data_IF_319961203488
#
_entry.id   IF_319961203488
#
_cell.length_a   1.000
_cell.length_b   1.000
_cell.length_c   1.000
_cell.angle_alpha   90.00
_cell.angle_beta   90.00
_cell.angle_gamma   90.00
#
_symmetry.space_group_name_H-M   'P 1'
#
loop_
_entity.id
_entity.type
_entity.pdbx_description
1 polymer ?
#
# COMPACT_ATOMS: atom_id res chain seq x y z
N UNK A 1 -25.62 -0.74 -0.51
CA UNK A 1 -25.59 -2.87 -0.38
C UNK A 1 -24.59 -3.49 0.84
N UNK A 2 -25.14 -4.36 1.72
CA UNK A 2 -24.79 -4.22 2.69
C UNK A 2 -23.20 -5.51 2.56
N UNK A 3 -22.54 -4.32 2.49
CA UNK A 3 -20.59 -4.77 2.23
C UNK A 3 -20.33 -6.00 3.07
N UNK A 4 -20.64 -6.88 3.96
CA UNK A 4 -20.10 -7.97 4.96
C UNK A 4 -19.60 -9.14 4.10
N UNK A 5 -18.63 -9.55 4.65
CA UNK A 5 -17.72 -10.21 4.55
C UNK A 5 -18.79 -11.28 4.69
N UNK A 6 -18.36 -12.98 4.22
CA UNK A 6 -19.00 -13.86 3.73
C UNK A 6 -18.44 -14.93 4.72
N UNK A 7 -17.20 -15.10 5.20
CA UNK A 7 -16.31 -15.53 6.10
C UNK A 7 -15.89 -14.74 7.09
N UNK A 8 -15.54 -15.36 8.09
CA UNK A 8 -14.40 -14.59 8.95
C UNK A 8 -12.94 -14.40 8.53
N UNK A 9 -12.76 -13.51 8.35
CA UNK A 9 -11.19 -13.10 7.86
C UNK A 9 -10.38 -13.08 9.21
N UNK A 10 -10.98 -12.89 10.41
CA UNK A 10 -10.23 -12.25 11.44
C UNK A 10 -9.80 -13.63 12.16
N UNK A 11 -9.98 -14.72 12.40
CA UNK A 11 -9.94 -15.55 12.48
C UNK A 11 -8.83 -16.44 11.50
N UNK A 12 -9.17 -16.13 10.31
CA UNK A 12 -7.78 -16.68 9.42
C UNK A 12 -6.43 -16.23 9.52
N UNK A 13 -6.39 -14.81 9.42
CA UNK A 13 -5.70 -13.72 10.03
C UNK A 13 -4.90 -13.84 11.39
N UNK A 14 -5.64 -13.90 12.22
CA UNK A 14 -5.00 -14.32 13.07
C UNK A 14 -3.80 -15.46 13.43
N UNK A 15 -4.47 -16.77 12.78
CA UNK A 15 -3.51 -17.81 12.62
C UNK A 15 -2.54 -18.20 11.66
N UNK A 16 -2.38 -17.06 10.24
CA UNK A 16 -1.78 -17.89 9.30
C UNK A 16 -1.20 -16.48 9.03
N UNK A 17 -1.60 -15.26 8.94
CA UNK A 17 -1.12 -13.67 9.21
C UNK A 17 0.18 -12.99 9.86
N UNK A 18 1.18 -12.35 9.53
CA UNK A 18 1.94 -12.01 9.72
C UNK A 18 2.17 -10.52 10.27
N UNK A 19 2.61 -9.72 11.11
CA UNK A 19 2.40 -8.71 12.24
C UNK A 19 2.03 -7.46 11.18
N UNK A 20 2.10 -7.60 9.88
CA UNK A 20 1.44 -6.01 8.85
C UNK A 20 0.04 -6.71 8.59
N UNK A 21 0.09 -7.93 8.60
CA UNK A 21 -1.72 -8.50 8.07
C UNK A 21 -2.55 -8.01 9.47
N UNK A 22 -1.80 -8.93 10.84
CA UNK A 22 -2.91 -8.12 11.49
C UNK A 22 -3.10 -6.74 11.80
N UNK A 23 -1.65 -5.67 11.47
CA UNK A 23 -1.60 -4.63 11.75
C UNK A 23 -3.04 -3.78 10.77
N UNK A 24 -3.38 -4.54 9.48
CA UNK A 24 -4.20 -4.52 8.50
C UNK A 24 -5.63 -4.79 8.94
N UNK A 25 -5.93 -5.64 9.79
CA UNK A 25 -7.40 -6.28 10.74
C UNK A 25 -7.28 -5.08 11.53
N UNK A 26 -6.64 -4.63 12.18
CA UNK A 26 -6.41 -3.39 13.07
C UNK A 26 -7.07 -2.29 12.63
N UNK A 27 -6.33 -1.77 11.57
CA UNK A 27 -6.95 -0.55 10.97
C UNK A 27 -7.67 -0.65 9.92
N UNK A 28 -8.25 -1.99 9.62
CA UNK A 28 -10.06 -2.07 9.14
C UNK A 28 -10.68 -2.37 10.23
N UNK A 29 -10.63 -2.26 11.59
CA UNK A 29 -11.30 -2.52 12.25
C UNK A 29 -12.13 -3.66 12.73
N UNK A 30 -11.93 -5.01 12.11
CA UNK A 30 -11.95 -6.30 12.76
C UNK A 30 -11.37 -6.97 13.57
N UNK A 31 -10.36 -6.12 14.13
CA UNK A 31 -9.63 -6.70 15.39
C UNK A 31 -9.42 -5.46 16.19
N UNK A 32 -10.22 -4.81 17.05
CA UNK A 32 -9.42 -3.70 17.94
C UNK A 32 -8.91 -4.25 19.71
N UNK A 33 -8.76 -5.28 19.91
CA UNK A 33 -9.10 -5.86 20.87
C UNK A 33 -7.23 -5.32 21.59
N UNK A 34 -6.70 -5.18 22.96
CA UNK A 34 -6.06 -4.54 23.12
C UNK A 34 -5.03 -6.03 23.40
N UNK A 35 -5.33 -6.96 23.13
CA UNK A 35 -4.48 -8.31 23.11
C UNK A 35 -3.80 -8.41 21.72
N UNK A 36 -4.56 -8.01 20.32
CA UNK A 36 -3.87 -8.48 19.62
C UNK A 36 -3.20 -6.99 19.22
N UNK A 37 -3.70 -5.63 19.08
CA UNK A 37 -2.70 -4.60 19.12
C UNK A 37 -1.28 -4.82 20.31
N UNK A 38 -1.20 -5.36 21.55
CA UNK A 38 -0.18 -5.58 22.21
C UNK A 38 0.97 -6.69 21.26
N UNK A 39 0.26 -7.87 20.84
CA UNK A 39 1.28 -8.42 20.38
C UNK A 39 2.02 -8.02 19.29
N UNK A 40 1.19 -7.29 17.86
CA UNK A 40 1.56 -6.60 16.76
C UNK A 40 2.71 -5.57 17.61
N UNK A 41 2.77 -4.71 18.67
CA UNK A 41 3.44 -4.29 19.12
C UNK A 41 4.77 -4.39 19.23
N UNK A 42 4.48 -6.00 20.27
CA UNK A 42 5.68 -6.51 21.01
C UNK A 42 6.25 -7.14 19.76
N UNK A 43 5.92 -7.70 18.56
CA UNK A 43 6.64 -8.13 17.49
C UNK A 43 7.52 -7.74 17.05
N UNK A 44 6.59 -6.49 16.84
CA UNK A 44 7.04 -4.97 15.84
C UNK A 44 8.64 -4.28 16.15
N UNK A 45 8.24 -4.41 17.70
CA UNK A 45 9.60 -4.17 18.52
C UNK A 45 10.86 -4.82 18.44
N UNK A 46 10.51 -5.76 18.52
CA UNK A 46 11.62 -6.79 18.80
C UNK A 46 12.11 -7.66 17.60
N UNK A 47 11.46 -7.23 16.26
CA UNK A 47 12.24 -7.58 14.93
C UNK A 47 12.73 -6.07 14.16
N UNK A 48 12.22 -4.83 14.71
CA UNK A 48 13.02 -3.54 14.02
C UNK A 48 14.14 -3.47 14.29
N UNK A 49 15.01 -3.45 13.42
CA UNK A 49 16.16 -2.67 13.13
C UNK A 49 16.85 -1.40 14.06
N UNK A 50 18.37 -1.38 14.00
CA UNK A 50 18.88 -0.21 15.13
C UNK A 50 18.17 0.69 13.98
N UNK A 51 18.17 0.66 12.93
CA UNK A 51 18.30 2.47 12.02
C UNK A 51 16.44 2.50 11.95
N UNK A 52 15.80 1.46 12.49
CA UNK A 52 14.65 1.77 12.95
C UNK A 52 13.02 1.73 12.00
N UNK A 53 14.02 0.68 10.87
CA UNK A 53 13.30 0.24 10.24
C UNK A 53 13.03 -0.79 10.30
N UNK A 54 11.84 -1.99 9.38
CA UNK A 54 11.44 -2.91 9.53
C UNK A 54 11.97 -4.00 8.42
N UNK A 55 12.52 -4.85 8.56
CA UNK A 55 13.36 -6.24 8.01
C UNK A 55 12.61 -6.46 6.84
N UNK A 56 13.08 -6.68 5.62
CA UNK A 56 12.53 -6.86 4.53
C UNK A 56 11.94 -8.37 4.53
N UNK A 57 10.37 -8.18 4.08
CA UNK A 57 9.66 -9.56 4.60
C UNK A 57 9.94 -9.68 5.89
N UNK A 58 9.89 -9.22 6.69
CA UNK A 58 10.36 -9.92 8.08
C UNK A 58 11.47 -10.99 8.40
N UNK A 59 12.31 -11.07 7.10
CA UNK A 59 13.56 -11.75 7.47
C UNK A 59 14.39 -10.94 8.47
N UNK A 60 14.74 -11.73 9.55
CA UNK A 60 15.69 -11.57 10.55
C UNK A 60 17.50 -11.46 10.23
N UNK A 61 17.77 -11.82 9.06
CA UNK A 61 18.72 -11.06 8.27
C UNK A 61 18.86 -9.94 7.19
N UNK A 62 17.49 -9.87 6.66
CA UNK A 62 17.49 -8.77 5.54
C UNK A 62 17.57 -7.56 6.02
N UNK A 63 17.80 -6.41 5.40
CA UNK A 63 17.91 -4.93 5.87
C UNK A 63 16.58 -4.66 6.28
N UNK A 64 16.64 -3.27 6.68
CA UNK A 64 15.14 -2.59 6.65
C UNK A 64 14.76 -2.19 5.49
N UNK A 65 13.68 -2.36 5.09
CA UNK A 65 12.45 -2.12 4.06
C UNK A 65 11.66 -0.55 4.08
N UNK A 66 12.04 0.08 2.94
CA UNK A 66 11.54 1.02 3.17
C UNK A 66 9.49 0.98 2.59
N UNK A 67 9.28 0.16 1.80
CA UNK A 67 8.38 -0.36 1.80
C UNK A 67 7.43 -0.64 2.60
N UNK A 68 8.01 -1.86 3.13
CA UNK A 68 7.21 -2.68 4.60
C UNK A 68 6.98 -1.03 6.00
N UNK A 69 8.65 -0.60 5.76
CA UNK A 69 8.74 0.42 7.19
C UNK A 69 7.14 1.55 6.77
N UNK A 70 7.08 1.97 5.67
CA UNK A 70 5.55 2.91 5.21
C UNK A 70 4.49 2.30 5.24
N UNK A 71 4.54 1.22 4.92
CA UNK A 71 3.16 0.48 4.91
C UNK A 71 2.73 0.34 6.57
N UNK A 72 3.61 -0.30 7.56
CA UNK A 72 3.22 -0.19 8.90
C UNK A 72 3.12 1.12 9.89
N UNK A 73 3.73 2.19 8.87
CA UNK A 73 3.72 3.17 9.39
C UNK A 73 2.09 3.71 9.22
N UNK A 74 1.94 3.13 7.75
CA UNK A 74 0.51 4.32 7.72
C UNK A 74 -0.47 3.40 7.85
N UNK A 75 -0.43 2.18 8.29
CA UNK A 75 -1.47 1.19 9.06
C UNK A 75 -1.96 1.79 10.68
N UNK A 76 -0.99 2.21 11.10
CA UNK A 76 -0.92 1.91 12.63
C UNK A 76 -1.07 3.78 13.06
N UNK A 77 -1.05 4.88 12.32
CA UNK A 77 -0.02 6.01 12.48
C UNK A 77 -1.13 6.66 13.19
N UNK A 78 -2.98 5.95 13.41
CA UNK A 78 -3.63 6.44 14.76
C UNK A 78 -3.88 6.10 15.83
N UNK A 79 -2.94 5.08 15.82
CA UNK A 79 -2.85 4.37 16.95
C UNK A 79 -1.60 5.09 18.16
N UNK A 80 -1.86 5.67 19.17
CA UNK A 80 -1.19 6.68 20.10
C UNK A 80 -0.07 5.25 20.79
N UNK A 81 -0.42 4.15 21.48
CA UNK A 81 0.65 3.18 21.59
C UNK A 81 1.66 2.68 20.69
N UNK A 82 1.74 2.91 19.37
CA UNK A 82 3.25 3.39 18.46
C UNK A 82 3.51 4.19 18.30
N UNK A 83 3.59 5.69 19.09
CA UNK A 83 4.06 6.98 19.13
C UNK A 83 5.92 6.81 18.69
N UNK A 84 6.36 5.17 19.96
CA UNK A 84 7.39 5.42 20.27
C UNK A 84 8.27 4.88 18.59
N UNK A 85 7.31 3.85 18.53
CA UNK A 85 7.62 3.19 16.94
C UNK A 85 7.90 3.87 15.40
N UNK A 86 6.66 5.00 15.70
CA UNK A 86 6.20 5.60 14.19
C UNK A 86 7.52 6.95 14.33
N UNK A 87 8.24 7.56 15.53
CA UNK A 87 9.24 8.28 15.70
C UNK A 87 10.29 7.77 15.06
N UNK A 88 10.62 6.25 15.52
CA UNK A 88 12.07 5.27 14.84
C UNK A 88 11.55 5.27 13.53
N UNK A 89 10.66 4.76 13.14
CA UNK A 89 10.13 4.84 11.26
C UNK A 89 10.20 6.01 10.51
N UNK A 90 9.62 7.30 11.30
CA UNK A 90 9.84 8.28 10.21
C UNK A 90 11.38 8.11 10.03
N UNK A 91 12.26 8.54 11.09
CA UNK A 91 13.53 9.14 11.00
C UNK A 91 14.00 8.03 9.73
N UNK A 92 13.41 6.57 9.69
CA UNK A 92 13.98 5.67 8.89
C UNK A 92 13.87 6.00 8.06
N UNK A 93 12.50 6.08 7.50
CA UNK A 93 12.58 6.96 6.41
C UNK A 93 12.56 7.46 5.49
N UNK A 94 12.93 9.32 6.08
CA UNK A 94 13.42 10.23 6.08
C UNK A 94 15.31 10.07 5.31
N UNK A 95 15.79 9.37 6.19
CA UNK A 95 17.17 8.97 5.64
C UNK A 95 17.36 8.28 4.73
N UNK A 96 16.05 7.82 4.16
CA UNK A 96 16.00 6.37 2.72
C UNK A 96 15.61 8.02 1.12
N UNK A 97 15.03 9.28 1.66
CA UNK A 97 14.66 10.22 0.50
C UNK A 97 15.89 10.76 -0.33
N UNK A 98 16.07 10.66 -1.83
CA UNK A 98 16.73 10.77 -1.75
C UNK A 98 17.11 12.59 -2.58
N UNK A 99 18.07 13.23 -3.05
CA UNK A 99 18.10 14.25 -3.33
C UNK A 99 16.86 14.88 -4.21
N UNK A 100 16.57 13.97 -5.38
CA UNK A 100 15.43 14.27 -6.41
C UNK A 100 14.33 14.25 -5.33
N UNK A 101 14.09 13.89 -4.27
CA UNK A 101 12.99 14.18 -3.45
C UNK A 101 11.99 12.22 -3.20
N UNK A 102 12.44 11.41 -4.82
CA UNK A 102 12.28 10.14 -4.16
C UNK A 102 12.48 9.12 -3.06
N UNK A 103 11.91 8.00 -2.86
CA UNK A 103 12.62 6.97 -2.14
C UNK A 103 12.80 6.13 -2.98
N UNK A 104 13.85 5.25 -2.36
CA UNK A 104 14.40 3.97 -2.61
C UNK A 104 14.53 2.86 -1.54
N UNK A 105 14.42 1.17 -1.88
CA UNK A 105 15.06 0.77 -1.43
C UNK A 105 16.72 0.85 -1.42
N UNK A 106 17.29 0.00 0.19
CA UNK A 106 18.86 0.21 -0.08
C UNK A 106 19.35 -0.83 -0.78
N UNK A 107 20.56 -0.51 -1.40
CA UNK A 107 21.36 -1.53 -2.50
C UNK A 107 21.33 -3.25 -1.68
N UNK A 108 21.40 -3.18 -0.35
CA UNK A 108 21.38 -4.04 0.29
C UNK A 108 20.26 -5.11 0.47
N UNK A 109 19.51 -4.66 0.12
CA UNK A 109 18.11 -5.44 -0.27
C UNK A 109 18.32 -6.05 -1.28
N UNK A 110 18.89 -5.69 -2.20
CA UNK A 110 18.90 -6.76 -3.81
C UNK A 110 18.98 -8.59 -3.66
N UNK A 111 19.54 -8.85 -3.05
CA UNK A 111 19.69 -10.34 -2.49
C UNK A 111 18.33 -10.83 -2.03
N UNK A 112 17.69 -10.16 -1.54
CA UNK A 112 16.38 -10.26 -0.84
C UNK A 112 15.47 -10.43 -1.53
N UNK A 113 15.46 -9.09 -2.81
CA UNK A 113 14.14 -9.44 -3.52
C UNK A 113 13.79 -10.44 -4.58
N UNK A 114 12.72 -11.25 -4.37
CA UNK A 114 12.73 -12.22 -5.21
C UNK A 114 12.16 -12.34 -6.43
N UNK A 115 12.54 -12.65 -7.89
CA UNK A 115 12.26 -12.14 -9.19
C UNK A 115 10.78 -13.45 -9.08
N UNK A 116 10.08 -13.11 -8.22
CA UNK A 116 8.42 -13.91 -8.34
C UNK A 116 7.64 -13.87 -9.93
N UNK A 117 8.22 -12.41 -10.23
CA UNK A 117 7.57 -11.67 -11.29
C UNK A 117 8.46 -10.94 -12.74
N UNK A 118 9.40 -11.20 -12.62
CA UNK A 118 10.16 -10.77 -13.38
C UNK A 118 10.22 -11.78 -14.92
N UNK A 119 10.18 -10.92 -15.85
CA UNK A 119 10.36 -11.73 -17.70
C UNK A 119 11.76 -12.18 -17.41
N UNK A 120 11.85 -12.83 -18.35
CA UNK A 120 13.20 -13.67 -18.49
C UNK A 120 14.24 -13.17 -18.54
N UNK A 121 14.06 -11.53 -18.49
CA UNK A 121 15.74 -10.13 -18.75
C UNK A 121 16.03 -10.53 -17.06
N UNK A 122 14.60 -10.10 -16.22
CA UNK A 122 15.66 -9.87 -14.85
C UNK A 122 14.73 -8.59 -14.01
N UNK A 123 15.13 -8.55 -12.92
CA UNK A 123 14.33 -7.28 -11.49
C UNK A 123 14.30 -6.53 -12.31
N UNK A 124 13.65 -5.72 -13.32
CA UNK A 124 13.33 -4.32 -13.63
C UNK A 124 12.80 -3.25 -13.26
N UNK A 125 11.71 -4.04 -12.79
CA UNK A 125 10.49 -3.30 -12.15
C UNK A 125 10.97 -3.34 -10.40
N UNK A 126 11.82 -3.26 -9.76
CA UNK A 126 12.34 -3.06 -8.60
C UNK A 126 13.60 -2.57 -8.39
N UNK A 127 14.46 -1.67 -8.47
CA UNK A 127 15.48 -1.50 -9.02
C UNK A 127 15.64 -0.71 -7.49
N UNK A 128 16.54 -1.29 -6.55
CA UNK A 128 17.37 -0.72 -5.64
C UNK A 128 18.16 0.59 -5.82
N UNK A 129 18.55 1.47 -5.21
CA UNK A 129 19.31 2.60 -4.99
C UNK A 129 18.47 3.61 -5.76
N UNK A 130 17.55 3.38 -7.01
CA UNK A 130 16.88 4.38 -7.87
C UNK A 130 15.29 4.64 -7.07
N UNK A 131 15.02 6.04 -7.50
CA UNK A 131 13.87 6.44 -6.90
C UNK A 131 12.52 6.00 -7.93
N UNK A 132 12.08 5.00 -6.66
CA UNK A 132 10.87 4.83 -6.48
C UNK A 132 9.37 5.20 -7.21
N UNK A 133 8.22 5.63 -7.83
CA UNK A 133 7.01 6.47 -7.46
C UNK A 133 6.24 5.51 -7.09
N UNK A 134 5.93 4.24 -7.16
CA UNK A 134 5.02 4.32 -5.89
C UNK A 134 5.22 3.62 -4.62
N UNK A 135 6.55 3.79 -4.55
CA UNK A 135 7.28 3.75 -3.13
C UNK A 135 7.14 5.27 -2.30
N UNK A 136 7.88 6.03 -3.27
CA UNK A 136 7.04 7.85 -3.09
C UNK A 136 6.03 7.99 -2.44
N UNK A 137 5.55 7.31 -2.92
CA UNK A 137 3.81 7.55 -2.78
C UNK A 137 3.45 7.03 -1.51
N UNK A 138 4.18 5.56 -1.29
CA UNK A 138 3.38 4.97 0.16
C UNK A 138 4.23 5.71 1.17
N UNK A 139 5.87 6.06 1.01
CA UNK A 139 6.37 7.04 2.03
C UNK A 139 5.95 8.36 2.65
N UNK A 140 5.75 8.78 1.63
CA UNK A 140 4.78 10.41 1.61
C UNK A 140 3.37 10.47 2.44
N UNK A 141 2.88 9.42 2.20
CA UNK A 141 1.72 9.07 2.59
C UNK A 141 2.01 8.66 4.32
N UNK A 142 3.03 7.90 4.46
CA UNK A 142 3.22 7.52 5.70
C UNK A 142 3.58 8.62 6.33
N UNK A 143 4.52 9.50 5.72
CA UNK A 143 5.09 10.38 7.40
C UNK A 143 4.08 11.67 7.40
N UNK A 144 3.22 11.94 6.08
CA UNK A 144 2.19 12.87 6.63
C UNK A 144 1.30 12.17 7.66
N UNK A 145 1.16 11.08 8.16
CA UNK A 145 -0.51 10.50 8.34
C UNK A 145 0.16 10.42 9.75
N UNK A 146 1.48 10.22 9.73
CA UNK A 146 2.26 10.01 11.29
C UNK A 146 3.03 11.52 12.05
N UNK A 147 2.54 12.61 11.24
CA UNK A 147 2.59 13.83 11.57
C UNK A 147 3.93 14.45 12.10
N UNK A 148 4.72 13.58 10.55
CA UNK A 148 6.43 14.39 10.46
C UNK A 148 6.13 15.49 10.22
N UNK A 149 6.92 16.53 10.57
CA UNK A 149 7.25 17.81 10.81
C UNK A 149 8.26 18.59 10.03
N UNK A 150 8.34 17.74 8.64
CA UNK A 150 9.22 18.25 7.87
C UNK A 150 8.70 18.54 6.10
N UNK A 151 8.13 19.52 6.55
CA UNK A 151 7.44 20.24 4.90
C UNK A 151 7.76 20.20 3.60
N UNK A 152 9.53 20.86 3.81
CA UNK A 152 10.22 20.99 2.74
C UNK A 152 10.92 19.18 2.24
N UNK A 153 10.78 18.62 3.28
CA UNK A 153 10.36 17.07 2.16
C UNK A 153 9.13 16.88 1.49
N UNK A 154 8.43 16.74 2.38
CA UNK A 154 7.12 16.16 1.77
C UNK A 154 7.01 17.17 0.32
N UNK A 155 7.15 18.14 -0.40
CA UNK A 155 7.42 18.89 -0.79
C UNK A 155 8.32 18.65 -2.06
N UNK A 156 8.97 17.79 -1.39
CA UNK A 156 10.17 17.30 -2.36
C UNK A 156 9.62 16.23 -2.84
N UNK A 157 9.37 14.98 -1.93
CA UNK A 157 8.44 14.00 -2.69
C UNK A 157 7.11 14.27 -3.36
N UNK A 158 6.39 15.04 -3.15
CA UNK A 158 5.33 15.75 -4.05
C UNK A 158 5.78 16.27 -5.16
N UNK A 159 6.66 16.90 -5.36
CA UNK A 159 7.25 17.53 -6.80
C UNK A 159 8.06 16.21 -7.68
N UNK A 160 8.51 15.48 -6.83
CA UNK A 160 9.06 13.92 -7.56
C UNK A 160 7.76 13.16 -8.24
N UNK A 161 6.89 13.45 -7.47
CA UNK A 161 5.76 12.73 -8.15
C UNK A 161 5.47 13.54 -9.40
N UNK A 162 4.63 14.40 -9.30
CA UNK A 162 4.29 15.83 -10.06
C UNK A 162 4.85 15.55 -11.43
N UNK A 163 6.69 15.62 -11.04
CA UNK A 163 7.32 15.82 -12.46
C UNK A 163 7.36 14.35 -12.94
N UNK A 164 6.36 13.31 -11.92
CA UNK A 164 7.18 12.11 -12.96
C UNK A 164 6.08 11.11 -13.77
N UNK A 165 4.79 11.98 -13.40
CA UNK A 165 3.77 11.65 -14.41
C UNK A 165 3.69 11.68 -16.11
N UNK A 166 3.49 10.51 -16.78
CA UNK A 166 3.47 10.24 -18.09
C UNK A 166 2.08 11.29 -18.32
N UNK A 167 2.25 10.62 -20.17
CA UNK A 167 0.96 11.68 -20.71
C UNK A 167 -0.46 10.83 -20.85
N UNK A 168 -0.60 9.56 -20.84
CA UNK A 168 -1.08 8.74 -20.25
C UNK A 168 -1.94 8.77 -18.78
N UNK A 169 -1.42 9.72 -17.98
CA UNK A 169 -1.57 9.51 -16.88
C UNK A 169 -1.16 8.84 -15.89
N UNK A 170 -0.61 7.75 -16.14
CA UNK A 170 0.42 6.83 -15.00
C UNK A 170 1.39 7.10 -14.74
N UNK A 171 1.91 6.45 -13.89
CA UNK A 171 3.90 6.43 -13.49
C UNK A 171 4.22 5.39 -14.06
N UNK A 172 5.72 5.69 -14.67
CA UNK A 172 6.77 4.37 -14.29
C UNK A 172 7.24 3.99 -12.94
N UNK A 173 7.45 3.09 -12.76
CA UNK A 173 7.96 2.26 -12.32
C UNK A 173 9.13 3.15 -11.37
N UNK A 174 9.84 3.85 -11.68
CA UNK A 174 11.27 4.60 -11.46
C UNK A 174 11.71 5.17 -12.14
N UNK A 175 12.58 6.28 -11.39
CA UNK A 175 13.07 7.57 -12.52
C UNK A 175 13.64 6.65 -13.89
N UNK A 176 13.12 8.03 -14.46
CA UNK A 176 14.09 7.66 -16.24
C UNK A 176 13.71 6.52 -16.99
N UNK A 177 12.62 5.68 -16.12
CA UNK A 177 11.90 5.10 -17.48
C UNK A 177 10.64 5.69 -17.71
N UNK A 178 10.60 4.99 -19.02
CA UNK A 178 8.98 5.93 -19.90
C UNK A 178 7.99 4.63 -20.01
N UNK A 179 8.00 3.87 -19.29
CA UNK A 179 7.18 2.34 -19.60
C UNK A 179 6.17 2.93 -17.85
N UNK A 180 4.56 3.53 -18.54
CA UNK A 180 4.05 3.29 -17.60
C UNK A 180 3.35 1.92 -16.49
N UNK A 181 3.49 2.24 -15.00
CA UNK A 181 2.96 1.40 -14.27
C UNK A 181 1.34 1.74 -13.62
N UNK A 182 0.53 0.58 -13.87
CA UNK A 182 -0.89 1.09 -13.53
C UNK A 182 -0.95 0.76 -11.99
N UNK A 183 -0.32 -0.13 -11.64
CA UNK A 183 -0.61 -0.71 -10.02
C UNK A 183 0.54 0.28 -9.28
N UNK A 184 1.06 0.70 -10.05
CA UNK A 184 1.68 2.27 -9.45
C UNK A 184 0.83 3.26 -8.77
N UNK A 185 -0.19 3.48 -9.41
CA UNK A 185 -1.02 5.38 -9.53
C UNK A 185 -1.74 4.86 -8.25
N UNK A 186 -2.58 4.32 -7.66
CA UNK A 186 -3.45 3.60 -6.03
C UNK A 186 -2.31 4.67 -5.34
N UNK A 187 -1.36 3.99 -5.25
CA UNK A 187 -0.29 4.47 -3.82
C UNK A 187 0.08 5.90 -3.77
N UNK A 188 0.27 6.38 -5.06
CA UNK A 188 0.84 7.36 -5.51
C UNK A 188 -0.38 8.79 -5.24
N UNK A 189 -1.64 8.66 -5.50
CA UNK A 189 -2.72 9.13 -5.77
C UNK A 189 -2.62 9.82 -3.79
N UNK A 190 -3.16 8.84 -3.36
CA UNK A 190 -3.14 8.72 -1.60
C UNK A 190 -1.77 9.43 -1.28
N UNK A 191 -0.71 9.39 -1.93
CA UNK A 191 0.32 10.19 -0.81
C UNK A 191 0.13 11.75 -1.44
N UNK A 192 -0.49 12.05 -2.68
CA UNK A 192 -0.37 13.15 -3.04
C UNK A 192 -1.81 14.11 -2.49
N UNK A 193 -2.66 13.25 -2.32
CA UNK A 193 -3.99 13.81 -1.32
C UNK A 193 -3.29 13.87 -0.14
N UNK A 194 -2.51 13.39 0.93
CA UNK A 194 -2.36 12.90 1.99
C UNK A 194 -1.18 14.85 2.32
N UNK A 195 -0.23 14.94 1.36
CA UNK A 195 0.23 16.40 1.66
C UNK A 195 -0.38 17.49 0.99
N UNK A 196 -2.10 17.31 0.58
CA UNK A 196 -2.82 18.20 0.48
C UNK A 196 -2.42 19.01 -1.30
N UNK A 197 -2.22 18.19 -2.39
CA UNK A 197 -2.87 18.38 -3.38
C UNK A 197 -4.17 18.46 -3.61
N UNK A 198 -4.68 20.01 -4.05
CA UNK A 198 -5.90 19.68 -4.60
C UNK A 198 -6.82 18.64 -5.60
N UNK A 199 -8.39 18.23 -5.18
CA UNK A 199 -8.29 17.37 -5.90
C UNK A 199 -8.67 17.91 -7.91
N UNK A 200 -8.72 18.89 -7.81
CA UNK A 200 -8.64 19.69 -9.17
C UNK A 200 -7.30 19.76 -9.80
N UNK A 201 -6.16 19.44 -9.61
CA UNK A 201 -4.85 19.62 -9.82
C UNK A 201 -4.60 18.74 -11.25
N UNK A 202 -3.91 18.93 -12.20
CA UNK A 202 -4.04 18.44 -13.34
C UNK A 202 -3.64 16.56 -13.09
N UNK A 203 -2.40 16.44 -12.39
CA UNK A 203 -1.84 15.61 -12.61
C UNK A 203 -2.42 14.49 -11.64
N UNK A 204 -3.28 15.02 -10.67
CA UNK A 204 -4.44 14.33 -9.52
C UNK A 204 -5.51 13.76 -10.76
N UNK A 205 -6.56 14.56 -11.58
CA UNK A 205 -7.10 14.54 -11.92
C UNK A 205 -7.07 13.40 -13.28
N UNK A 206 -6.21 13.48 -14.31
CA UNK A 206 -5.09 12.13 -14.86
C UNK A 206 -5.09 11.06 -14.40
N UNK A 207 -4.36 11.09 -13.34
CA UNK A 207 -4.25 9.58 -12.09
C UNK A 207 -5.17 9.31 -12.16
N UNK A 208 -6.35 9.79 -11.63
CA UNK A 208 -7.54 9.45 -10.80
C UNK A 208 -8.14 8.36 -12.18
N UNK A 209 -8.25 9.28 -13.56
CA UNK A 209 -9.07 9.01 -14.88
C UNK A 209 -8.20 7.59 -14.85
N UNK A 210 -6.71 7.64 -14.93
CA UNK A 210 -6.00 6.53 -15.69
C UNK A 210 -6.34 4.97 -14.58
N UNK A 211 -6.39 5.52 -13.28
CA UNK A 211 -6.04 4.06 -12.31
C UNK A 211 -8.35 3.92 -12.42
N UNK A 212 -8.91 4.63 -12.66
CA UNK A 212 -10.44 4.11 -13.43
C UNK A 212 -10.25 3.23 -14.20
N UNK A 213 -9.82 3.89 -15.28
CA UNK A 213 -9.71 3.00 -16.44
C UNK A 213 -9.18 1.57 -16.48
N UNK A 214 -7.75 1.61 -15.91
CA UNK A 214 -7.53 0.10 -15.11
C UNK A 214 -8.06 -0.59 -14.41
N UNK A 215 -9.02 -0.16 -12.98
CA UNK A 215 -10.12 -0.85 -12.88
C UNK A 215 -10.66 -1.33 -13.27
N UNK A 216 -12.01 -0.40 -13.94
CA UNK A 216 -12.74 -1.12 -14.83
C UNK A 216 -12.50 -2.39 -15.84
N UNK A 217 -10.79 -2.36 -16.56
CA UNK A 217 -10.49 -3.69 -16.98
C UNK A 217 -10.31 -4.73 -15.92
N UNK A 218 -9.50 -4.56 -14.81
CA UNK A 218 -8.97 -5.26 -13.90
C UNK A 218 -10.50 -6.10 -13.31
N UNK A 219 -11.41 -5.43 -13.36
CA UNK A 219 -13.12 -5.82 -12.68
C UNK A 219 -13.24 -7.14 -14.07
N UNK A 220 -13.23 -6.42 -15.08
CA UNK A 220 -13.58 -7.36 -16.54
C UNK A 220 -12.58 -8.32 -16.46
N UNK A 221 -11.83 -8.44 -15.90
CA UNK A 221 -10.90 -9.40 -16.40
C UNK A 221 -10.75 -10.27 -14.82
N UNK A 222 -11.61 -10.28 -13.85
CA UNK A 222 -11.80 -10.65 -12.56
C UNK A 222 -10.20 -11.01 -11.89
N UNK A 223 -9.67 -9.63 -11.74
CA UNK A 223 -8.58 -9.39 -11.57
C UNK A 223 -8.57 -8.92 -9.70
N UNK A 224 -8.40 -10.20 -9.10
CA UNK A 224 -8.48 -9.81 -7.51
C UNK A 224 -7.32 -8.62 -7.29
N UNK A 225 -6.14 -8.93 -7.06
CA UNK A 225 -4.84 -8.27 -6.79
C UNK A 225 -5.36 -6.34 -7.41
N UNK A 226 -5.51 -6.28 -8.39
CA UNK A 226 -5.70 -4.50 -8.64
C UNK A 226 -6.54 -4.08 -7.90
N UNK A 227 -7.87 -5.30 -7.76
CA UNK A 227 -8.84 -4.14 -7.05
C UNK A 227 -7.97 -3.94 -5.55
N UNK A 228 -6.83 -4.27 -4.93
CA UNK A 228 -6.62 -3.51 -3.91
C UNK A 228 -6.28 -2.25 -4.16
N UNK A 229 -6.40 -1.58 -4.95
CA UNK A 229 -6.10 0.09 -4.89
C UNK A 229 -7.40 0.97 -5.38
N UNK A 230 -8.54 -0.09 -5.14
CA UNK A 230 -10.00 0.35 -5.19
C UNK A 230 -10.50 1.75 -4.31
N UNK A 231 -9.78 1.30 -2.66
CA UNK A 231 -9.65 2.69 -1.95
C UNK A 231 -9.19 3.73 -2.32
N UNK A 232 -8.14 3.67 -3.38
CA UNK A 232 -6.85 5.36 -3.68
C UNK A 232 -8.17 5.91 -4.77
N UNK A 233 -9.34 5.76 -5.05
CA UNK A 233 -10.58 6.20 -5.57
C UNK A 233 -11.76 6.94 -4.43
N UNK A 234 -10.95 6.65 -2.99
CA UNK A 234 -11.85 7.67 -2.30
C UNK A 234 -13.58 7.86 -2.40
N UNK A 235 -13.86 8.87 -2.01
CA UNK A 235 -15.22 9.09 -2.65
C UNK A 235 -15.47 9.35 -4.30
N UNK A 236 -16.13 8.45 -4.85
CA UNK A 236 -17.15 8.54 -5.91
C UNK A 236 -17.56 9.79 -6.21
N UNK A 237 -17.05 10.54 -7.29
CA UNK A 237 -17.22 12.05 -8.47
C UNK A 237 -18.71 11.92 -9.18
N UNK A 238 -18.52 10.42 -9.74
CA UNK A 238 -19.79 10.08 -10.72
C UNK A 238 -20.28 8.64 -10.29
N UNK A 239 -21.53 8.82 -11.15
CA UNK A 239 -22.49 7.36 -11.40
C UNK A 239 -21.31 6.30 -11.62
N UNK A 240 -20.49 6.21 -12.82
CA UNK A 240 -19.91 5.14 -12.82
C UNK A 240 -19.09 4.98 -12.07
N UNK A 241 -18.41 5.49 -11.61
CA UNK A 241 -17.43 5.74 -10.00
C UNK A 241 -17.57 5.04 -9.13
N UNK A 242 -19.45 5.13 -8.80
CA UNK A 242 -19.90 4.60 -7.70
C UNK A 242 -20.22 3.04 -8.03
N UNK A 243 -20.61 3.03 -9.42
CA UNK A 243 -20.50 1.57 -9.73
C UNK A 243 -19.67 0.94 -9.88
N UNK A 244 -18.41 1.35 -10.53
CA UNK A 244 -17.23 0.77 -10.26
C UNK A 244 -16.74 0.37 -8.72
N UNK A 245 -17.21 1.27 -7.94
CA UNK A 245 -16.66 0.59 -6.10
C UNK A 245 -17.56 -0.57 -6.16
N UNK A 246 -18.80 -0.13 -6.09
CA UNK A 246 -19.81 -1.17 -6.13
C UNK A 246 -19.96 -2.55 -6.31
N UNK A 247 -19.39 -2.67 -7.37
CA UNK A 247 -19.49 -3.91 -8.06
C UNK A 247 -17.92 -4.56 -7.96
N UNK A 248 -16.58 -3.64 -7.84
CA UNK A 248 -15.38 -4.16 -6.96
C UNK A 248 -15.61 -4.48 -5.78
N UNK A 249 -16.06 -3.92 -4.72
CA UNK A 249 -16.53 -4.46 -3.57
C UNK A 249 -17.10 -5.71 -3.60
N UNK A 250 -17.72 -5.71 -4.31
CA UNK A 250 -18.98 -6.65 -4.14
C UNK A 250 -18.15 -7.82 -5.06
N UNK A 251 -17.30 -7.67 -6.27
CA UNK A 251 -16.61 -8.94 -6.93
C UNK A 251 -15.59 -9.37 -5.70
N UNK A 252 -14.73 -8.83 -5.13
CA UNK A 252 -14.00 -8.88 -3.45
C UNK A 252 -14.98 -9.79 -2.52
N UNK A 253 -15.99 -9.36 -2.11
CA UNK A 253 -17.06 -10.22 -1.25
C UNK A 253 -17.56 -11.71 -1.87
N UNK A 254 -17.84 -11.84 -3.33
CA UNK A 254 -17.94 -13.07 -3.87
C UNK A 254 -16.88 -13.74 -4.50
N UNK A 255 -15.33 -13.61 -3.85
CA UNK A 255 -14.37 -14.70 -4.06
C UNK A 255 -13.80 -14.65 -2.79
N UNK A 256 -14.23 -14.29 -1.55
CA UNK A 256 -13.83 -14.55 -0.43
C UNK A 256 -14.03 -16.29 -0.57
N UNK A 257 -13.24 -17.36 0.41
CA UNK A 257 -13.22 -18.39 0.60
C UNK A 257 -14.01 -19.01 1.62
N UNK A 258 -13.75 -20.07 1.60
CA UNK A 258 -14.64 -21.00 2.94
C UNK A 258 -13.84 -20.73 4.34
N UNK A 259 -12.31 -20.59 3.99
CA UNK A 259 -11.54 -20.55 5.16
C UNK A 259 -11.30 -18.66 5.81
N UNK A 260 -12.18 -18.55 4.74
CA UNK A 260 -12.20 -16.91 5.73
C UNK A 260 -11.26 -15.75 4.59
N UNK A 261 -10.15 -16.49 4.07
CA UNK A 261 -9.25 -15.65 3.18
C UNK A 261 -9.55 -15.32 1.45
N UNK A 262 -8.41 -15.35 1.01
CA UNK A 262 -8.58 -14.75 -0.26
C UNK A 262 -7.69 -15.79 -0.82
N UNK A 263 -7.32 -16.50 -2.29
CA UNK A 263 -6.21 -16.75 -2.58
C UNK A 263 -6.10 -16.06 -4.46
N UNK A 264 -4.82 -16.11 -4.53
CA UNK A 264 -4.40 -15.83 -6.41
C UNK A 264 -4.98 -16.60 -6.76
N UNK A 265 -5.06 -15.90 -8.49
CA UNK A 265 -5.98 -17.17 -9.48
C UNK A 265 -4.90 -18.25 -9.63
N UNK A 266 -5.55 -19.24 -9.78
CA UNK A 266 -4.99 -20.78 -9.65
C UNK A 266 -4.79 -21.50 -8.52
N UNK A 267 -4.55 -20.79 -7.70
CA UNK A 267 -4.29 -21.04 -6.33
C UNK A 267 -5.59 -21.50 -5.34
N UNK A 268 -5.33 -22.70 -4.72
CA UNK A 268 -6.30 -22.81 -3.72
C UNK A 268 -6.15 -22.42 -2.65
N UNK A 269 -5.23 -22.23 -2.20
CA UNK A 269 -5.09 -22.09 -0.90
C UNK A 269 -5.05 -20.40 -0.54
N UNK A 270 -5.69 -20.17 0.15
CA UNK A 270 -5.73 -18.16 0.78
C UNK A 270 -4.35 -17.71 0.75
N UNK A 271 -4.08 -16.89 0.69
CA UNK A 271 -2.99 -16.34 0.91
C UNK A 271 -3.32 -14.91 2.09
N UNK A 272 -2.06 -15.02 2.95
CA UNK A 272 -2.57 -13.68 4.24
C UNK A 272 -2.21 -12.82 3.80
N UNK A 273 -1.25 -12.20 2.87
CA UNK A 273 -1.31 -10.91 2.16
C UNK A 273 -2.30 -10.07 1.85
N UNK A 274 -2.82 -11.11 0.60
CA UNK A 274 -4.04 -11.14 -0.12
C UNK A 274 -5.19 -10.35 0.65
N UNK A 275 -5.27 -11.75 1.51
CA UNK A 275 -6.98 -11.53 2.43
C UNK A 275 -6.38 -10.35 3.29
N UNK A 276 -5.67 -9.93 3.54
CA UNK A 276 -5.62 -9.05 4.96
C UNK A 276 -5.82 -7.59 3.60
N UNK A 277 -5.38 -7.67 2.76
CA UNK A 277 -5.72 -6.39 1.45
C UNK A 277 -7.17 -6.41 1.49
N UNK A 278 -7.54 -7.60 1.15
CA UNK A 278 -9.39 -7.38 0.57
C UNK A 278 -10.09 -6.96 1.98
N UNK A 279 -10.23 -7.59 2.75
CA UNK A 279 -10.49 -6.85 4.00
C UNK A 279 -10.47 -6.05 4.12
N UNK A 280 -9.13 -4.88 4.33
CA UNK A 280 -9.14 -3.70 4.47
C UNK A 280 -10.04 -2.64 3.01
N UNK A 281 -9.67 -3.53 1.71
CA UNK A 281 -10.33 -2.78 0.73
C UNK A 281 -12.20 -2.13 1.13
N UNK A 282 -12.53 -3.96 1.20
CA UNK A 282 -13.89 -3.92 1.94
C UNK A 282 -14.40 -2.67 2.81
N UNK A 283 -13.72 -2.91 3.69
CA UNK A 283 -13.56 -1.91 5.18
C UNK A 283 -13.45 -0.01 4.48
N UNK A 284 -12.48 0.13 3.71
CA UNK A 284 -12.68 1.18 3.17
C UNK A 284 -13.92 2.03 2.32
N UNK A 285 -13.84 1.23 1.50
CA UNK A 285 -15.18 1.33 0.40
C UNK A 285 -16.41 0.82 0.96
N UNK A 286 -16.73 0.53 2.45
CA UNK A 286 -18.17 0.37 2.79
C UNK A 286 -19.28 1.67 2.66
N UNK A 287 -18.67 2.85 3.20
CA UNK A 287 -19.21 3.77 3.06
C UNK A 287 -19.65 4.44 1.87
N UNK A 288 -19.42 3.86 0.34
CA UNK A 288 -19.68 3.78 -0.48
C UNK A 288 -20.54 3.03 -1.54
N UNK A 289 -20.67 1.85 -0.71
CA UNK A 289 -21.80 0.60 -1.46
C UNK A 289 -23.05 0.34 -0.97
#
# INVERSE_FOLDING_TARGET
>A
MDARLRYDVRSYLQEEGNTTDKARLIAAGYDDSKETRSEVLSKIQSSMRRDGGIPFNYNPNAPSSVKGSAEFLTLTAGLKEFNEIHNRMSRFLVSRQKKDGGFAELLALDPYIEDKWGSSGGRDWYPVVKSLTWLTGKALRALVLAGHDDRQRHLRARDFLVYSQNEDGYWPDFKGQNISDPLATGNILEGLIAVGVPPDHKVYKDGRAALMQHLMRSLKNRSLFDMADLPAMGKPESKIESELIREGVQFIVDSQQQDGGWSPLGTKKSDPELSSKMAHVVKRCEEYV
#
